data_IF_438698651391
#
_entry.id   IF_438698651391
#
_cell.length_a   1.000
_cell.length_b   1.000
_cell.length_c   1.000
_cell.angle_alpha   90.00
_cell.angle_beta   90.00
_cell.angle_gamma   90.00
#
_symmetry.space_group_name_H-M   'P 1'
#
loop_
_entity.id
_entity.type
_entity.pdbx_description
1 polymer ?
#
# COMPACT_ATOMS: atom_id res chain seq x y z
N UNK A 1 9.97 8.07 25.14
CA UNK A 1 10.21 7.86 24.07
C UNK A 1 9.54 6.83 23.07
N UNK A 2 9.01 8.30 21.66
CA UNK A 2 8.39 7.40 20.64
C UNK A 2 8.85 6.43 20.05
N UNK A 3 8.67 5.20 20.33
CA UNK A 3 9.01 4.29 18.82
C UNK A 3 9.01 4.85 17.55
N UNK A 4 9.90 4.82 16.82
CA UNK A 4 10.33 5.06 15.60
C UNK A 4 8.89 4.66 14.25
N UNK A 5 7.95 5.09 13.77
CA UNK A 5 6.95 4.49 12.82
C UNK A 5 8.03 4.09 11.72
N UNK A 6 7.35 1.92 11.69
CA UNK A 6 7.55 1.61 10.86
C UNK A 6 7.97 1.83 8.98
N UNK A 7 8.48 1.77 8.30
CA UNK A 7 9.05 1.99 7.37
C UNK A 7 7.46 1.56 6.39
N UNK A 8 6.96 2.80 5.19
CA UNK A 8 5.80 1.72 4.41
C UNK A 8 6.76 0.56 4.07
N UNK A 9 5.26 -0.74 3.59
CA UNK A 9 5.79 -1.88 3.07
C UNK A 9 5.63 -1.51 1.52
N UNK A 10 6.20 -2.26 0.51
CA UNK A 10 6.61 -2.04 -0.61
C UNK A 10 5.77 -3.47 -1.11
N UNK A 11 4.89 -3.42 -1.99
CA UNK A 11 3.84 -3.85 -2.49
C UNK A 11 4.21 -4.11 -4.04
N UNK A 12 4.33 -5.69 -4.46
CA UNK A 12 3.99 -5.80 -6.09
C UNK A 12 2.70 -6.06 -6.15
N UNK A 13 1.95 -5.53 -7.20
CA UNK A 13 0.38 -6.24 -7.34
C UNK A 13 0.59 -6.53 -8.93
N UNK A 14 0.50 -7.84 -8.88
CA UNK A 14 -0.10 -8.67 -10.11
C UNK A 14 -1.50 -8.74 -10.18
N UNK A 15 -1.96 -8.00 -11.95
CA UNK A 15 -3.71 -8.40 -11.98
C UNK A 15 -4.36 -7.37 -11.54
N UNK A 16 -3.19 -5.90 -11.62
CA UNK A 16 -3.89 -4.66 -10.91
C UNK A 16 -5.06 -4.57 -11.38
N UNK A 17 -5.99 -4.73 -13.14
CA UNK A 17 -7.22 -4.21 -13.50
C UNK A 17 -8.44 -4.82 -13.14
N UNK A 18 -8.61 -6.05 -12.21
CA UNK A 18 -9.18 -6.73 -11.53
C UNK A 18 -9.83 -5.98 -10.35
N UNK A 19 -11.03 -6.20 -9.63
CA UNK A 19 -11.86 -5.65 -8.84
C UNK A 19 -10.89 -5.39 -7.24
N UNK A 20 -10.07 -6.99 -7.37
CA UNK A 20 -9.18 -6.43 -6.11
C UNK A 20 -7.97 -5.76 -6.68
N UNK A 21 -7.63 -5.25 -7.83
CA UNK A 21 -6.21 -4.56 -8.21
C UNK A 21 -6.81 -3.48 -7.76
N UNK A 22 -7.76 -2.83 -8.52
CA UNK A 22 -8.38 -1.25 -7.86
C UNK A 22 -8.98 -1.10 -6.60
N UNK A 23 -9.22 -2.08 -5.82
CA UNK A 23 -9.49 -2.00 -4.16
C UNK A 23 -7.89 -1.63 -3.55
N UNK A 24 -7.25 -2.80 -4.07
CA UNK A 24 -5.67 -2.14 -3.38
C UNK A 24 -4.94 -0.92 -3.57
N UNK A 25 -4.95 -0.48 -5.02
CA UNK A 25 -4.68 0.62 -5.32
C UNK A 25 -5.43 2.06 -4.54
N UNK A 26 -6.64 1.83 -4.50
CA UNK A 26 -7.64 2.47 -3.39
C UNK A 26 -7.61 2.41 -1.84
N UNK A 27 -7.09 1.87 -1.31
CA UNK A 27 -6.37 1.13 0.11
C UNK A 27 -4.77 1.36 0.17
N UNK A 28 -4.09 1.45 -0.95
CA UNK A 28 -2.77 2.34 -0.78
C UNK A 28 -3.02 3.76 -1.18
N UNK A 29 -3.52 4.07 -2.01
CA UNK A 29 -3.33 5.74 -1.62
C UNK A 29 -4.29 6.47 -0.09
N UNK A 30 -5.14 5.88 0.32
CA UNK A 30 -5.56 6.09 1.55
C UNK A 30 -4.63 5.72 2.29
N UNK A 31 -3.75 5.24 2.44
CA UNK A 31 -2.44 4.85 3.38
C UNK A 31 -1.20 4.44 2.91
N UNK A 32 -0.52 6.01 2.56
CA UNK A 32 0.59 5.91 2.00
C UNK A 32 1.88 6.29 3.42
N UNK A 33 1.24 6.14 3.95
CA UNK A 33 2.36 5.94 5.55
C UNK A 33 2.23 4.51 5.79
N UNK A 34 1.47 3.49 5.23
CA UNK A 34 1.48 2.13 5.53
C UNK A 34 2.28 1.28 4.39
N UNK A 35 1.96 1.92 3.22
CA UNK A 35 1.99 1.01 1.96
C UNK A 35 2.86 2.07 0.70
N UNK A 36 3.23 1.30 -0.38
CA UNK A 36 3.61 1.75 -1.75
C UNK A 36 3.45 0.61 -2.80
N UNK A 37 3.35 0.94 -3.94
CA UNK A 37 3.22 0.18 -4.79
C UNK A 37 5.01 0.37 -5.08
N UNK A 38 5.50 -0.93 -6.00
CA UNK A 38 6.72 -1.16 -6.37
C UNK A 38 7.05 -0.14 -7.48
#
# INVERSE_FOLDING_TARGET
MRSPRPLPRRLALLGATGSIGRQVCDLVERHPDRFTLH
#
